data_IF_539630773680
#
_entry.id   IF_539630773680
#
_cell.length_a   1.000
_cell.length_b   1.000
_cell.length_c   1.000
_cell.angle_alpha   90.00
_cell.angle_beta   90.00
_cell.angle_gamma   90.00
#
_symmetry.space_group_name_H-M   'P 1'
#
loop_
_entity.id
_entity.type
_entity.pdbx_description
1 polymer ?
#
# COMPACT_ATOMS: atom_id res chain seq x y z
N UNK A 1 -13.56 -20.26 -14.01
CA UNK A 1 -13.50 -19.86 -12.36
C UNK A 1 -12.00 -20.38 -11.85
N UNK A 2 -11.36 -19.34 -11.44
CA UNK A 2 -10.35 -20.02 -10.86
C UNK A 2 -10.43 -20.79 -9.86
N UNK A 3 -9.97 -22.09 -9.58
CA UNK A 3 -9.57 -22.89 -8.13
C UNK A 3 -9.33 -22.15 -6.98
N UNK A 4 -10.26 -22.61 -6.41
CA UNK A 4 -9.57 -22.32 -4.70
C UNK A 4 -8.81 -22.54 -4.42
N UNK A 5 -7.24 -22.03 -3.56
CA UNK A 5 -6.47 -22.69 -3.18
C UNK A 5 -6.46 -23.77 -1.67
N UNK A 6 -7.93 -23.14 -1.30
CA UNK A 6 -8.40 -23.93 -0.11
C UNK A 6 -9.35 -24.72 -0.27
N UNK A 7 -9.51 -25.52 -1.21
CA UNK A 7 -10.57 -26.27 -1.88
C UNK A 7 -11.13 -27.63 -0.98
N UNK A 8 -9.66 -28.37 -0.95
CA UNK A 8 -9.32 -29.58 0.20
C UNK A 8 -10.51 -30.56 -0.57
N UNK A 9 -11.05 -30.56 0.99
CA UNK A 9 -12.66 -31.65 0.54
C UNK A 9 -13.95 -31.40 0.06
N UNK A 10 -13.77 -30.36 -0.40
CA UNK A 10 -15.16 -29.89 -1.24
C UNK A 10 -15.24 -30.10 -2.22
N UNK A 11 -16.37 -31.00 -2.57
CA UNK A 11 -16.88 -31.56 -3.95
C UNK A 11 -17.68 -30.51 -4.71
N UNK A 12 -18.50 -29.48 -4.22
CA UNK A 12 -19.36 -28.33 -4.24
C UNK A 12 -18.30 -26.95 -4.97
N UNK A 13 -19.06 -26.41 -6.00
CA UNK A 13 -18.83 -25.19 -5.80
C UNK A 13 -18.97 -23.98 -4.80
N UNK A 14 -18.23 -23.56 -4.39
CA UNK A 14 -18.88 -22.12 -3.84
C UNK A 14 -20.13 -21.45 -4.69
N UNK A 15 -21.02 -21.17 -3.73
CA UNK A 15 -21.94 -20.46 -4.51
C UNK A 15 -21.53 -18.61 -5.18
N UNK A 16 -21.55 -18.22 -6.05
CA UNK A 16 -21.18 -17.06 -6.59
C UNK A 16 -21.52 -15.59 -5.65
N UNK A 17 -22.79 -15.17 -4.59
CA UNK A 17 -22.82 -14.83 -3.64
C UNK A 17 -21.89 -14.82 -2.30
N UNK A 18 -21.36 -15.98 -2.17
CA UNK A 18 -20.51 -15.85 -0.98
C UNK A 18 -18.98 -15.62 -1.77
N UNK A 19 -19.22 -16.42 -2.69
CA UNK A 19 -17.64 -16.00 -2.98
C UNK A 19 -17.50 -14.46 -3.48
N UNK A 20 -18.45 -13.60 -4.17
CA UNK A 20 -18.65 -11.92 -3.76
C UNK A 20 -18.56 -11.51 -2.78
N UNK A 21 -19.25 -11.66 -1.93
CA UNK A 21 -19.29 -11.25 -0.41
C UNK A 21 -17.51 -11.42 0.44
N UNK A 22 -17.16 -12.60 0.24
CA UNK A 22 -15.51 -12.83 1.02
C UNK A 22 -14.63 -12.36 0.06
N UNK A 23 -14.86 -11.56 -0.94
CA UNK A 23 -13.70 -11.45 -2.28
C UNK A 23 -13.35 -9.76 -1.80
N UNK A 24 -12.15 -9.57 -1.89
CA UNK A 24 -11.42 -8.63 -1.38
C UNK A 24 -10.70 -7.80 -2.64
N UNK A 25 -10.24 -8.31 -3.67
CA UNK A 25 -10.10 -7.93 -4.66
C UNK A 25 -10.22 -6.80 -5.35
N UNK A 26 -11.44 -6.20 -4.94
CA UNK A 26 -11.99 -4.86 -5.57
C UNK A 26 -11.10 -4.17 -4.87
N UNK A 27 -10.71 -3.78 -3.76
CA UNK A 27 -9.83 -2.87 -2.82
C UNK A 27 -8.31 -3.47 -2.62
N UNK A 28 -8.14 -4.78 -2.48
CA UNK A 28 -6.94 -5.23 -1.95
C UNK A 28 -5.41 -4.83 -3.39
N UNK A 29 -6.67 -5.00 -4.65
CA UNK A 29 -5.64 -5.05 -5.88
C UNK A 29 -4.83 -3.81 -5.77
N UNK A 30 -5.18 -2.54 -5.23
CA UNK A 30 -3.91 -1.32 -5.07
C UNK A 30 -2.64 -1.79 -4.09
N UNK A 31 -2.48 -3.12 -3.26
CA UNK A 31 -1.68 -3.34 -2.70
C UNK A 31 -0.76 -4.33 -3.73
N UNK A 32 -0.47 -5.08 -5.07
CA UNK A 32 -0.01 -5.65 -5.05
C UNK A 32 0.91 -5.54 -5.55
N UNK A 33 1.43 -4.37 -5.82
CA UNK A 33 3.31 -3.78 -5.56
C UNK A 33 3.41 -4.29 -4.20
N UNK A 34 2.88 -4.03 -3.12
CA UNK A 34 3.82 -4.14 -1.73
C UNK A 34 3.78 -5.72 -1.32
N UNK A 35 2.88 -6.46 -2.25
CA UNK A 35 2.69 -7.78 -1.97
C UNK A 35 3.63 -8.99 -2.97
N UNK A 36 3.99 -8.57 -4.02
CA UNK A 36 5.04 -9.21 -4.41
C UNK A 36 6.13 -8.31 -4.74
N UNK A 37 6.19 -7.18 -3.29
CA UNK A 37 7.88 -6.78 -2.66
C UNK A 37 7.84 -7.64 -1.18
N UNK A 38 6.71 -7.89 -0.60
CA UNK A 38 6.94 -8.87 0.28
C UNK A 38 7.36 -10.18 0.51
N UNK A 39 6.40 -10.97 -0.88
CA UNK A 39 6.53 -12.30 -1.24
C UNK A 39 7.95 -12.74 -1.63
N UNK A 40 9.14 -11.51 -2.43
CA UNK A 40 9.98 -11.89 -2.98
C UNK A 40 11.22 -11.34 -1.84
N UNK A 41 10.93 -10.82 -0.77
CA UNK A 41 11.83 -10.81 0.22
C UNK A 41 11.40 -12.24 0.99
N UNK A 42 10.46 -12.81 1.29
CA UNK A 42 10.01 -13.82 1.60
C UNK A 42 11.17 -15.10 1.34
N UNK A 43 10.66 -15.53 -0.16
CA UNK A 43 11.39 -16.06 -0.90
C UNK A 43 12.67 -16.19 -1.03
N UNK A 44 13.70 -14.78 -0.41
CA UNK A 44 15.03 -14.65 -0.77
C UNK A 44 15.46 -15.33 0.89
N UNK A 45 14.24 -15.16 2.08
CA UNK A 45 14.88 -15.69 3.20
C UNK A 45 14.50 -17.00 3.50
N UNK A 46 13.58 -18.04 2.68
CA UNK A 46 13.74 -18.68 2.94
C UNK A 46 14.45 -19.78 1.95
N UNK A 47 14.75 -19.13 0.66
CA UNK A 47 16.02 -19.78 0.30
C UNK A 47 17.93 -19.63 0.97
N UNK A 48 17.87 -18.63 1.90
CA UNK A 48 18.93 -18.31 2.34
C UNK A 48 18.75 -19.41 3.71
N UNK A 49 17.66 -19.76 4.67
CA UNK A 49 17.48 -20.42 5.50
C UNK A 49 17.67 -22.24 5.20
N UNK A 50 17.88 -22.37 3.87
CA UNK A 50 17.92 -23.64 3.13
C UNK A 50 16.43 -24.00 2.89
N UNK A 51 15.56 -23.50 3.24
CA UNK A 51 13.81 -23.86 3.16
C UNK A 51 13.55 -24.36 1.51
N UNK A 52 13.98 -23.37 0.85
CA UNK A 52 13.72 -23.33 -0.71
C UNK A 52 15.27 -23.84 -1.57
N UNK A 53 15.25 -23.65 -2.98
CA UNK A 53 16.66 -23.71 -3.17
C UNK A 53 17.04 -22.73 -3.80
N UNK A 54 17.76 -22.17 -4.07
CA UNK A 54 18.29 -21.07 -4.17
C UNK A 54 18.08 -20.88 -5.98
N UNK A 55 17.50 -21.99 -6.80
CA UNK A 55 16.71 -22.06 -7.73
C UNK A 55 15.81 -21.56 -8.42
N UNK A 56 14.61 -21.98 -7.27
CA UNK A 56 13.28 -21.79 -6.99
C UNK A 56 13.35 -20.03 -6.76
N UNK A 57 14.28 -19.81 -5.81
CA UNK A 57 14.58 -18.48 -5.09
C UNK A 57 14.39 -17.50 -6.22
N UNK A 58 15.25 -18.10 -7.42
CA UNK A 58 15.39 -17.28 -8.79
C UNK A 58 14.07 -17.05 -9.59
N UNK A 59 13.35 -18.18 -9.91
CA UNK A 59 12.85 -18.65 -10.51
C UNK A 59 11.50 -17.85 -10.11
N UNK A 60 10.89 -17.87 -8.77
CA UNK A 60 9.63 -16.74 -7.73
C UNK A 60 10.25 -15.06 -8.33
N UNK A 61 11.27 -14.53 -8.25
CA UNK A 61 12.06 -13.51 -8.36
C UNK A 61 11.56 -13.29 -9.63
N UNK A 62 12.03 -13.87 -10.82
CA UNK A 62 12.12 -13.52 -11.61
C UNK A 62 10.72 -13.75 -12.54
N UNK A 63 9.73 -14.50 -12.20
CA UNK A 63 8.07 -14.59 -12.17
C UNK A 63 7.26 -13.37 -11.45
N UNK A 64 7.88 -12.98 -10.56
CA UNK A 64 7.15 -11.67 -9.81
C UNK A 64 7.80 -10.62 -10.49
N UNK A 65 8.65 -10.48 -10.94
CA UNK A 65 9.05 -9.54 -12.11
C UNK A 65 8.44 -9.26 -12.82
N UNK A 66 8.27 -10.18 -13.66
CA UNK A 66 7.64 -10.11 -15.08
C UNK A 66 6.12 -9.86 -14.92
N UNK A 67 5.48 -10.82 -13.28
CA UNK A 67 3.85 -10.50 -13.66
C UNK A 67 3.77 -9.26 -13.33
N UNK A 68 5.06 -7.86 -12.71
CA UNK A 68 4.99 -6.63 -12.55
C UNK A 68 5.16 -5.83 -14.04
N UNK A 69 5.93 -6.63 -14.75
CA UNK A 69 6.43 -5.82 -15.89
C UNK A 69 4.57 -5.69 -17.08
N UNK A 70 4.28 -7.04 -16.82
CA UNK A 70 2.87 -7.44 -17.61
C UNK A 70 1.68 -6.61 -17.19
N UNK A 71 1.92 -5.98 -15.66
CA UNK A 71 0.58 -5.17 -15.35
C UNK A 71 1.34 -4.01 -15.79
N UNK A 72 1.99 -3.52 -15.47
CA UNK A 72 2.62 -2.17 -15.67
C UNK A 72 2.60 -2.02 -17.57
N UNK A 73 2.80 -2.71 -18.30
CA UNK A 73 2.51 -2.89 -19.75
C UNK A 73 0.88 -3.32 -20.18
N UNK A 74 -0.30 -3.12 -19.26
CA UNK A 74 -1.05 -3.69 -19.88
C UNK A 74 -1.45 -5.14 -20.41
N UNK A 75 -0.26 -6.09 -20.41
CA UNK A 75 -0.56 -7.22 -20.75
C UNK A 75 -1.70 -7.79 -20.05
N UNK A 76 -1.50 -8.11 -18.89
CA UNK A 76 -2.02 -8.75 -17.91
C UNK A 76 -2.72 -8.05 -16.94
N UNK A 77 -4.44 -8.08 -16.51
CA UNK A 77 -5.15 -7.62 -16.13
C UNK A 77 -5.29 -8.38 -14.67
N UNK A 78 -5.66 -7.71 -13.68
CA UNK A 78 -6.30 -8.47 -12.61
C UNK A 78 -7.05 -9.19 -12.58
N UNK A 79 -7.34 -10.38 -12.72
CA UNK A 79 -9.13 -10.91 -12.70
C UNK A 79 -9.69 -10.78 -11.17
N UNK A 80 -11.02 -9.71 -12.01
CA UNK A 80 -11.95 -9.07 -10.82
C UNK A 80 -12.80 -10.21 -10.06
N UNK A 81 -12.73 -11.59 -10.76
CA UNK A 81 -13.10 -12.51 -9.41
C UNK A 81 -12.40 -13.22 -9.02
N UNK A 82 -11.09 -13.00 -8.75
CA UNK A 82 -10.05 -13.62 -7.91
C UNK A 82 -10.76 -13.37 -6.73
N UNK A 83 -10.33 -13.94 -5.34
CA UNK A 83 -10.48 -13.97 -3.98
C UNK A 83 -9.71 -12.90 -3.37
N UNK A 84 -8.53 -12.83 -3.54
CA UNK A 84 -7.78 -11.79 -3.17
C UNK A 84 -6.90 -11.21 -4.03
N UNK A 85 -6.14 -10.10 -3.84
CA UNK A 85 -4.55 -9.78 -4.45
C UNK A 85 -3.74 -10.93 -4.18
N UNK A 86 -3.34 -11.26 -3.43
CA UNK A 86 -2.39 -12.60 -2.76
C UNK A 86 -2.48 -13.96 -3.87
N UNK A 87 -4.34 -14.53 -3.78
CA UNK A 87 -4.56 -15.45 -4.66
C UNK A 87 -3.85 -15.16 -6.12
N UNK A 88 -4.75 -13.98 -6.98
CA UNK A 88 -3.93 -13.76 -7.93
C UNK A 88 -2.85 -13.51 -8.17
N UNK A 89 -1.66 -13.15 -7.20
CA UNK A 89 -0.44 -13.35 -7.35
C UNK A 89 0.38 -14.71 -7.75
N UNK A 90 -0.14 -15.59 -6.12
CA UNK A 90 0.55 -17.21 -6.53
C UNK A 90 -0.25 -17.55 -7.71
N UNK A 91 -1.37 -17.72 -7.87
CA UNK A 91 -1.65 -18.38 -9.22
C UNK A 91 -1.40 -18.23 -10.31
N UNK A 92 -0.80 -16.65 -10.94
CA UNK A 92 -0.53 -16.64 -11.57
C UNK A 92 1.20 -16.79 -11.58
N UNK A 93 1.92 -16.43 -10.52
CA UNK A 93 3.27 -16.76 -10.37
C UNK A 93 3.36 -18.47 -10.83
N UNK A 94 2.00 -19.20 -10.20
CA UNK A 94 2.39 -20.90 -10.68
C UNK A 94 2.24 -21.48 -11.92
N UNK A 95 1.38 -20.51 -12.58
CA UNK A 95 0.80 -20.91 -13.78
C UNK A 95 2.06 -20.32 -14.61
N UNK A 96 3.17 -19.73 -14.29
CA UNK A 96 4.16 -19.40 -14.92
C UNK A 96 5.81 -20.20 -14.89
N UNK A 97 5.68 -20.25 -13.74
CA UNK A 97 7.19 -21.23 -13.34
C UNK A 97 6.83 -22.33 -12.69
N UNK A 98 5.39 -22.91 -12.23
CA UNK A 98 5.09 -24.75 -12.13
C UNK A 98 4.98 -24.62 -10.67
N UNK A 99 5.55 -25.72 -10.39
CA UNK A 99 5.90 -25.84 -8.63
C UNK A 99 6.94 -24.80 -7.47
N UNK A 100 7.68 -24.29 -8.52
CA UNK A 100 8.76 -23.29 -7.72
C UNK A 100 7.52 -22.04 -6.98
N UNK A 101 6.38 -21.60 -8.30
CA UNK A 101 5.63 -20.92 -7.87
C UNK A 101 4.28 -21.16 -6.13
N UNK A 102 4.32 -22.77 -5.81
CA UNK A 102 3.65 -23.34 -4.75
C UNK A 102 4.84 -23.45 -3.66
N UNK A 103 6.06 -23.07 -4.05
CA UNK A 103 6.80 -22.77 -2.70
C UNK A 103 6.68 -21.31 -1.93
N UNK A 104 6.46 -20.52 -2.74
CA UNK A 104 6.18 -19.20 -2.30
C UNK A 104 5.71 -19.14 -0.82
N UNK A 105 4.02 -19.72 -0.41
CA UNK A 105 3.77 -19.76 0.44
C UNK A 105 4.22 -20.33 1.97
N UNK A 106 5.54 -20.84 1.43
CA UNK A 106 6.15 -21.86 2.74
C UNK A 106 6.43 -21.22 3.89
N UNK A 107 5.83 -21.72 4.86
CA UNK A 107 5.86 -21.14 6.62
C UNK A 107 5.25 -19.75 6.42
N UNK A 108 4.44 -19.76 5.75
CA UNK A 108 3.50 -18.28 5.68
C UNK A 108 2.14 -18.62 5.90
N UNK A 109 1.22 -17.73 6.76
CA UNK A 109 -0.07 -17.72 6.38
C UNK A 109 -0.63 -16.18 5.76
N UNK A 110 -2.01 -16.89 5.37
CA UNK A 110 -1.94 -14.97 4.39
C UNK A 110 -2.60 -14.09 5.77
N UNK A 111 -2.97 -13.95 7.14
CA UNK A 111 -2.60 -12.86 7.84
C UNK A 111 -1.60 -12.41 8.34
N UNK A 112 -0.40 -12.79 8.09
CA UNK A 112 0.81 -12.17 8.11
C UNK A 112 1.64 -11.59 6.73
N UNK A 113 1.11 -12.29 5.98
CA UNK A 113 1.02 -10.97 4.40
C UNK A 113 0.28 -10.37 4.00
N UNK A 114 -1.13 -10.43 4.33
CA UNK A 114 -2.37 -8.77 4.45
C UNK A 114 -1.57 -7.96 5.41
N UNK A 115 -1.17 -8.01 7.02
CA UNK A 115 -0.55 -7.35 7.91
C UNK A 115 0.47 -6.22 7.28
N UNK A 116 1.39 -7.54 6.87
CA UNK A 116 2.77 -7.07 5.95
C UNK A 116 2.14 -6.36 5.03
N UNK A 117 1.59 -6.33 4.21
CA UNK A 117 1.59 -5.64 2.79
C UNK A 117 0.16 -4.28 3.03
N UNK A 118 -0.53 -4.29 3.74
CA UNK A 118 -1.18 -3.42 4.68
C UNK A 118 0.06 -1.90 5.48
N UNK A 119 0.99 -2.76 6.07
CA UNK A 119 1.79 -1.93 6.74
C UNK A 119 2.95 -1.04 5.23
N UNK A 120 2.78 -1.55 3.97
CA UNK A 120 3.77 -1.65 3.25
C UNK A 120 3.38 -0.27 1.99
N UNK A 121 2.10 -0.40 2.49
CA UNK A 121 1.15 -0.08 1.63
C UNK A 121 0.76 1.76 2.59
N UNK A 122 0.65 1.47 3.56
CA UNK A 122 0.27 2.90 4.84
C UNK A 122 1.75 3.58 4.54
N UNK A 123 2.27 3.00 4.77
CA UNK A 123 4.05 3.34 4.99
C UNK A 123 4.33 4.35 3.32
N UNK A 124 4.10 3.55 2.03
CA UNK A 124 4.52 4.27 1.06
C UNK A 124 3.35 5.60 0.80
N UNK A 125 1.88 5.93 1.56
CA UNK A 125 1.15 6.28 0.97
C UNK A 125 1.33 7.69 2.55
N UNK A 126 1.92 7.59 3.30
CA UNK A 126 2.34 8.08 4.20
C UNK A 126 3.68 9.06 3.64
N UNK A 127 4.74 8.45 3.71
CA UNK A 127 5.69 9.62 2.48
C UNK A 127 5.09 10.29 1.09
N UNK A 128 4.48 9.62 0.59
CA UNK A 128 3.31 10.59 -0.36
C UNK A 128 2.48 12.07 0.28
N UNK A 129 2.05 11.48 1.03
CA UNK A 129 1.06 12.55 1.86
C UNK A 129 1.82 13.11 2.12
N UNK A 130 3.21 13.44 2.80
CA UNK A 130 4.31 14.06 3.30
C UNK A 130 4.78 14.77 2.41
N UNK A 131 5.07 14.21 1.71
CA UNK A 131 5.85 15.33 0.31
C UNK A 131 4.09 16.49 -0.29
N UNK A 132 3.23 16.02 -0.07
CA UNK A 132 2.42 17.12 -0.45
C UNK A 132 1.56 18.21 0.50
N UNK A 133 1.78 17.68 1.53
CA UNK A 133 1.98 18.58 2.53
C UNK A 133 2.93 19.82 2.77
N UNK A 134 4.69 18.96 2.21
CA UNK A 134 5.51 19.98 1.89
C UNK A 134 5.38 20.95 1.16
N UNK A 135 5.17 20.40 -0.51
CA UNK A 135 4.47 21.28 -1.19
C UNK A 135 3.10 22.50 -0.95
N UNK A 136 2.60 21.75 -0.10
CA UNK A 136 1.22 22.78 0.04
C UNK A 136 1.36 23.86 0.68
N UNK A 137 2.29 23.40 2.16
CA UNK A 137 3.23 24.86 3.02
C UNK A 137 4.20 25.55 2.45
N UNK A 138 4.89 25.44 1.18
CA UNK A 138 5.71 25.61 0.41
C UNK A 138 5.03 26.94 -0.44
N UNK A 139 3.32 26.60 -0.98
CA UNK A 139 2.70 27.19 -1.60
C UNK A 139 2.15 28.20 -0.59
N UNK A 140 1.43 28.25 0.30
CA UNK A 140 1.02 28.82 1.55
C UNK A 140 2.10 29.99 2.03
N UNK A 141 3.27 29.28 2.07
CA UNK A 141 4.34 30.57 2.95
C UNK A 141 4.50 31.27 1.48
N UNK A 142 4.77 30.97 0.39
CA UNK A 142 5.37 31.93 -0.86
C UNK A 142 3.50 33.03 -0.87
N UNK A 143 2.51 32.24 -0.82
CA UNK A 143 1.50 33.20 -0.44
C UNK A 143 1.48 34.08 0.51
N UNK A 144 1.75 33.68 1.70
CA UNK A 144 1.70 34.70 2.91
C UNK A 144 2.98 35.95 2.19
N UNK A 145 3.86 35.50 1.98
CA UNK A 145 5.13 36.58 1.77
C UNK A 145 4.92 37.98 1.00
N UNK A 146 3.92 37.24 -0.25
CA UNK A 146 3.55 38.10 -1.09
C UNK A 146 2.36 39.41 -0.28
N UNK A 147 1.52 38.94 0.80
CA UNK A 147 0.61 39.64 1.39
C UNK A 147 0.82 39.63 3.17
N UNK A 148 2.30 39.73 3.30
CA UNK A 148 2.57 40.37 4.53
C UNK A 148 1.87 42.12 4.95
N UNK A 149 1.72 42.55 3.93
CA UNK A 149 1.17 44.35 4.22
C UNK A 149 -0.92 44.15 4.00
N UNK A 150 -1.57 42.88 3.47
CA UNK A 150 -2.62 43.33 3.08
C UNK A 150 -3.15 42.96 4.08
N UNK A 151 -4.19 43.79 4.72
CA UNK A 151 -5.36 43.83 6.30
C UNK A 151 -6.53 43.23 5.87
N UNK A 152 -6.39 43.06 6.64
CA UNK A 152 -8.32 42.73 6.73
C UNK A 152 -8.66 42.23 8.19
N UNK A 153 -9.56 42.27 8.51
CA UNK A 153 -10.65 42.02 10.14
C UNK A 153 -10.16 40.16 10.56
N UNK A 154 -9.44 40.38 11.73
CA UNK A 154 -10.06 38.78 12.26
C UNK A 154 -10.90 38.97 12.47
N UNK A 155 -11.66 38.03 13.13
CA UNK A 155 -13.31 37.19 13.58
C UNK A 155 -12.98 36.58 14.89
N UNK A 156 -13.53 36.93 16.03
CA UNK A 156 -14.27 36.09 16.61
C UNK A 156 -15.85 36.04 16.96
N UNK A 157 -16.83 35.04 16.94
CA UNK A 157 -17.85 35.00 17.37
C UNK A 157 -18.96 35.74 16.34
N UNK A 158 -18.17 35.69 15.04
CA UNK A 158 -18.65 36.18 13.63
C UNK A 158 -18.40 37.64 13.67
N UNK A 159 -18.22 38.19 14.95
CA UNK A 159 -17.96 39.24 14.63
C UNK A 159 -16.24 40.07 14.45
N UNK A 160 -16.25 41.13 13.97
CA UNK A 160 -14.76 41.54 13.50
C UNK A 160 -14.07 42.03 15.02
N UNK A 161 -13.41 41.27 15.22
CA UNK A 161 -12.28 41.61 16.38
C UNK A 161 -11.11 42.86 16.03
N UNK A 162 -9.69 42.30 15.74
CA UNK A 162 -8.94 42.90 15.12
C UNK A 162 -8.20 42.79 13.93
N UNK A 163 -7.51 44.23 13.62
CA UNK A 163 -6.77 44.02 12.22
C UNK A 163 -5.46 42.52 12.51
N UNK A 164 -6.03 41.94 11.36
CA UNK A 164 -4.45 41.12 10.99
C UNK A 164 -4.09 41.40 9.45
N UNK A 165 -2.94 40.67 9.02
CA UNK A 165 -2.73 40.52 7.83
C UNK A 165 -3.39 39.37 7.15
N UNK A 166 -3.44 39.04 5.76
CA UNK A 166 -3.67 37.54 5.11
C UNK A 166 -2.48 36.88 5.33
N UNK A 167 -1.29 37.63 4.81
CA UNK A 167 -0.35 36.51 5.16
C UNK A 167 -0.10 35.81 6.58
N UNK A 168 -0.35 36.60 7.91
CA UNK A 168 -0.34 36.34 9.13
C UNK A 168 -1.49 34.92 9.10
N UNK A 169 -2.66 35.46 8.53
CA UNK A 169 -3.55 34.39 8.39
C UNK A 169 -3.58 32.81 7.76
N UNK A 170 -3.40 33.22 6.79
CA UNK A 170 -2.09 31.74 6.08
C UNK A 170 -1.26 30.78 6.68
N UNK A 171 -0.18 32.00 7.42
CA UNK A 171 0.69 31.52 8.20
C UNK A 171 -0.21 30.08 9.48
N UNK A 172 -1.03 30.64 9.72
CA UNK A 172 -2.16 29.67 10.88
C UNK A 172 -1.81 28.56 10.46
N UNK A 173 -2.50 28.06 8.97
CA UNK A 173 -2.34 27.16 8.02
C UNK A 173 -0.97 26.28 7.74
N UNK A 174 -0.58 26.69 7.83
CA UNK A 174 1.32 26.41 7.39
C UNK A 174 1.43 25.45 9.22
N UNK A 175 1.63 26.51 9.79
CA UNK A 175 1.61 25.58 11.40
C UNK A 175 0.70 24.79 11.71
N UNK A 176 -0.62 24.88 11.49
CA UNK A 176 -1.50 23.47 11.25
C UNK A 176 -0.57 22.25 10.21
N UNK A 177 -0.48 22.35 9.06
CA UNK A 177 0.17 21.48 8.24
C UNK A 177 1.58 21.19 8.96
N UNK A 178 2.69 21.99 9.31
CA UNK A 178 3.38 21.56 9.73
C UNK A 178 3.02 20.05 11.26
N UNK A 179 2.36 20.37 12.00
CA UNK A 179 1.92 19.64 13.52
C UNK A 179 1.38 18.17 12.36
N UNK A 180 0.31 18.56 11.75
CA UNK A 180 0.28 17.32 10.73
C UNK A 180 1.00 16.37 9.94
N UNK A 181 2.53 17.17 9.53
CA UNK A 181 3.73 16.76 8.99
C UNK A 181 4.78 15.68 9.91
N UNK A 182 4.58 16.17 11.30
CA UNK A 182 5.31 15.58 12.65
C UNK A 182 4.29 14.38 12.89
N UNK A 183 3.12 14.33 12.70
CA UNK A 183 2.19 13.25 13.22
C UNK A 183 2.42 11.84 12.34
N UNK A 184 2.91 12.45 10.66
CA UNK A 184 2.79 11.59 9.84
C UNK A 184 4.18 10.79 10.20
N UNK A 185 4.83 11.36 10.35
CA UNK A 185 6.25 10.96 10.54
C UNK A 185 6.58 10.47 11.64
N UNK A 186 5.70 10.54 13.46
CA UNK A 186 5.93 9.85 14.22
C UNK A 186 5.23 8.19 13.86
N UNK A 187 3.82 8.32 12.70
CA UNK A 187 3.02 7.14 12.61
C UNK A 187 3.95 6.57 11.86
N UNK A 188 4.66 7.07 11.20
CA UNK A 188 5.65 6.13 9.85
C UNK A 188 6.67 5.23 10.62
N UNK A 189 7.09 6.13 11.84
CA UNK A 189 8.35 5.66 12.22
C UNK A 189 7.82 4.15 13.22
N UNK A 190 6.35 4.49 14.29
CA UNK A 190 6.10 3.42 14.52
C UNK A 190 5.43 2.15 13.81
N UNK A 191 4.76 2.55 13.08
CA UNK A 191 4.20 1.50 12.02
C UNK A 191 5.72 0.53 11.24
N UNK A 192 7.07 1.50 10.68
CA UNK A 192 7.73 0.36 10.30
C UNK A 192 8.99 0.26 11.01
N UNK A 193 8.60 0.32 12.33
CA UNK A 193 9.40 -0.55 13.77
C UNK A 193 9.09 -2.01 13.61
N UNK A 194 8.11 -3.18 13.27
CA UNK A 194 7.69 -3.90 13.27
C UNK A 194 7.75 -5.03 11.66
N UNK A 195 8.11 -5.90 11.63
CA UNK A 195 7.21 -7.17 10.29
C UNK A 195 6.47 -7.77 11.40
N UNK A 196 5.14 -8.09 10.60
CA UNK A 196 4.34 -9.33 11.43
C UNK A 196 5.04 -10.64 10.54
N UNK A 197 5.31 -11.55 11.64
CA UNK A 197 6.49 -12.63 10.88
C UNK A 197 7.22 -12.13 10.49
#
# INVERSE_FOLDING_TARGET
>A
MAEQLWKGRFSKAVDSRVNDFNSSIRFDQRMIAQDMRGSGVHATMLAKQGIISEKDCEDILNGLASIAEDLASGKLEIDPNAEDVHTFVEQTLTARIGDAGKRLHTGRSRNDQVALDIRLTLRDYSHMLQGYIVELIKVICKKAAENTTAVMPGYTHLQRAQPITFGHALMAYASMLLRDLQRFEDATARMDAQCPL
#
